data_IF_809548150425
#
_entry.id   IF_809548150425
#
_cell.length_a   1.000
_cell.length_b   1.000
_cell.length_c   1.000
_cell.angle_alpha   90.00
_cell.angle_beta   90.00
_cell.angle_gamma   90.00
#
_symmetry.space_group_name_H-M   'P 1'
#
loop_
_entity.id
_entity.type
_entity.pdbx_description
1 polymer ?
#
# COMPACT_ATOMS: atom_id res chain seq x y z
N UNK A 1 12.42 24.80 1.50
CA UNK A 1 10.93 24.67 0.80
C UNK A 1 11.57 24.37 -0.60
N UNK A 2 11.27 23.21 -0.81
CA UNK A 2 12.11 22.38 -1.95
C UNK A 2 10.93 22.47 -3.10
N UNK A 3 11.20 23.42 -4.55
CA UNK A 3 10.62 23.55 -5.55
C UNK A 3 11.06 22.45 -6.31
N UNK A 4 10.17 21.07 -5.59
CA UNK A 4 10.41 19.55 -7.27
C UNK A 4 9.64 20.37 -8.38
N UNK A 5 10.72 20.20 -9.28
CA UNK A 5 10.60 20.40 -10.85
C UNK A 5 9.52 19.63 -11.19
N UNK A 6 8.43 20.22 -11.53
CA UNK A 6 7.26 19.70 -12.29
C UNK A 6 7.70 18.86 -13.28
N UNK A 7 7.94 17.33 -13.24
CA UNK A 7 7.58 16.27 -14.19
C UNK A 7 5.92 16.47 -14.83
N UNK A 8 5.71 16.26 -15.44
CA UNK A 8 4.62 16.20 -16.01
C UNK A 8 3.84 14.69 -15.73
N UNK A 9 3.65 14.98 -14.68
CA UNK A 9 3.25 13.12 -14.24
C UNK A 9 1.98 12.97 -15.11
N UNK A 10 1.90 11.44 -15.70
CA UNK A 10 0.74 10.90 -16.30
C UNK A 10 -0.28 11.01 -15.90
N UNK A 11 -1.41 11.66 -16.54
CA UNK A 11 -2.88 11.25 -16.34
C UNK A 11 -3.11 10.08 -16.59
N UNK A 12 -3.33 8.68 -15.96
CA UNK A 12 -3.94 7.56 -16.50
C UNK A 12 -5.52 7.38 -16.77
N UNK A 13 -6.01 7.12 -17.91
CA UNK A 13 -7.37 7.26 -18.49
C UNK A 13 -7.18 5.54 -18.20
N UNK A 14 -8.66 4.43 -17.62
CA UNK A 14 -8.51 3.37 -17.45
C UNK A 14 -9.96 3.24 -17.98
N UNK A 15 -10.39 2.95 -18.96
CA UNK A 15 -12.03 2.73 -19.43
C UNK A 15 -11.21 0.60 -19.35
N UNK A 16 -12.62 0.21 -19.17
CA UNK A 16 -12.70 -1.38 -18.93
C UNK A 16 -13.95 -1.69 -19.37
N UNK A 17 -14.30 -2.52 -20.40
CA UNK A 17 -15.61 -3.50 -20.83
C UNK A 17 -15.56 -4.76 -20.55
N UNK A 18 -16.21 -5.09 -20.06
CA UNK A 18 -16.65 -6.71 -19.77
C UNK A 18 -17.57 -7.47 -20.51
N UNK A 19 -17.05 -8.58 -20.62
CA UNK A 19 -17.61 -9.57 -21.60
C UNK A 19 -19.10 -9.48 -21.75
N UNK A 20 -19.75 -8.78 -20.25
CA UNK A 20 -21.34 -9.20 -19.97
C UNK A 20 -21.63 -8.14 -20.12
N UNK A 21 -20.98 -6.76 -20.44
CA UNK A 21 -21.02 -5.48 -20.57
C UNK A 21 -21.25 -4.71 -22.09
N UNK A 22 -21.02 -6.31 -23.29
CA UNK A 22 -20.71 -6.10 -24.53
C UNK A 22 -22.46 -6.27 -25.04
N UNK A 23 -23.43 -7.12 -24.63
CA UNK A 23 -24.41 -7.30 -24.37
C UNK A 23 -25.45 -6.06 -24.42
N UNK A 24 -24.78 -5.00 -23.27
CA UNK A 24 -25.43 -4.01 -23.22
C UNK A 24 -25.50 -2.81 -24.01
N UNK A 25 -25.03 -2.68 -25.37
CA UNK A 25 -24.85 -2.19 -26.21
C UNK A 25 -24.01 -0.73 -26.24
N UNK A 26 -24.18 0.21 -27.32
CA UNK A 26 -23.48 1.50 -27.89
C UNK A 26 -22.45 1.94 -26.31
N UNK A 27 -23.64 2.50 -25.22
CA UNK A 27 -22.90 3.50 -24.64
C UNK A 27 -22.06 2.69 -23.95
N UNK A 28 -21.92 1.45 -23.47
CA UNK A 28 -21.10 0.69 -22.66
C UNK A 28 -19.79 0.48 -23.49
N UNK A 29 -19.60 0.77 -24.73
CA UNK A 29 -18.13 0.92 -25.61
C UNK A 29 -17.30 1.15 -24.87
N UNK A 30 -15.49 0.78 -25.07
CA UNK A 30 -14.99 1.29 -24.82
C UNK A 30 -14.49 2.88 -25.15
N UNK A 31 -14.88 3.14 -26.68
CA UNK A 31 -14.93 4.44 -27.63
C UNK A 31 -15.66 5.39 -26.87
N UNK A 32 -17.01 4.96 -26.24
CA UNK A 32 -17.96 6.01 -25.47
C UNK A 32 -16.51 6.75 -24.13
N UNK A 33 -16.28 5.18 -23.61
CA UNK A 33 -15.71 5.74 -22.07
C UNK A 33 -14.65 6.15 -22.37
N UNK A 34 -13.70 6.46 -23.59
CA UNK A 34 -12.40 6.95 -23.99
C UNK A 34 -13.09 8.35 -24.41
N UNK A 35 -13.91 8.79 -24.95
CA UNK A 35 -14.33 10.12 -25.71
C UNK A 35 -14.84 10.89 -24.18
N UNK A 36 -15.70 10.22 -23.01
CA UNK A 36 -15.91 10.96 -21.81
C UNK A 36 -14.94 10.96 -20.96
N UNK A 37 -13.91 9.93 -20.70
CA UNK A 37 -12.30 10.46 -20.03
C UNK A 37 -11.85 11.64 -20.56
N UNK A 38 -11.77 11.39 -21.98
CA UNK A 38 -10.77 12.79 -22.66
C UNK A 38 -11.29 14.06 -22.38
N UNK A 39 -12.51 14.13 -22.72
CA UNK A 39 -13.57 15.16 -22.54
C UNK A 39 -12.89 15.81 -21.20
N UNK A 40 -13.52 14.54 -20.25
CA UNK A 40 -13.00 15.25 -18.52
C UNK A 40 -11.45 16.02 -18.62
N UNK A 41 -10.66 15.04 -19.00
CA UNK A 41 -9.19 15.27 -19.04
C UNK A 41 -9.10 16.59 -19.04
N UNK A 42 -9.10 16.99 -20.51
CA UNK A 42 -9.30 18.19 -21.04
C UNK A 42 -10.20 19.53 -20.43
N UNK A 43 -11.02 19.32 -20.17
CA UNK A 43 -11.72 20.01 -19.16
C UNK A 43 -11.18 20.35 -18.01
N UNK A 44 -10.58 19.41 -17.26
CA UNK A 44 -9.89 20.16 -15.31
C UNK A 44 -9.03 20.25 -16.14
N UNK A 45 -8.03 20.21 -17.62
CA UNK A 45 -6.66 20.88 -17.74
C UNK A 45 -5.23 19.90 -17.50
N UNK A 46 -6.23 18.52 -17.31
CA UNK A 46 -5.16 17.33 -17.04
C UNK A 46 -3.97 17.31 -18.42
N UNK A 47 -3.22 16.84 -18.32
CA UNK A 47 -1.72 16.55 -19.32
C UNK A 47 -1.34 15.31 -19.19
N UNK A 48 -0.33 14.66 -20.36
CA UNK A 48 -0.02 13.69 -20.07
C UNK A 48 -0.69 12.76 -19.97
N UNK A 49 -1.55 12.35 -21.01
CA UNK A 49 -2.83 11.56 -21.15
C UNK A 49 -2.11 10.06 -21.50
N UNK A 50 -2.08 9.06 -20.39
CA UNK A 50 -2.30 7.97 -20.98
C UNK A 50 -3.15 6.63 -20.78
N UNK A 51 -3.49 5.99 -21.74
CA UNK A 51 -4.26 4.74 -21.79
C UNK A 51 -4.11 3.53 -21.29
N UNK A 52 -4.92 3.17 -20.60
CA UNK A 52 -5.12 1.63 -20.06
C UNK A 52 -6.53 0.95 -20.27
N UNK A 53 -6.07 0.43 -21.19
CA UNK A 53 -7.57 -0.54 -21.57
C UNK A 53 -7.62 -1.79 -21.36
N UNK A 54 -8.59 -2.48 -20.47
CA UNK A 54 -8.83 -3.70 -20.30
C UNK A 54 -10.45 -4.11 -21.08
N UNK A 55 -9.80 -4.76 -22.31
CA UNK A 55 -11.22 -5.86 -22.72
C UNK A 55 -11.71 -6.97 -23.12
N UNK A 56 -12.78 -7.16 -22.50
CA UNK A 56 -13.30 -8.27 -22.29
C UNK A 56 -13.01 -9.23 -21.13
N UNK A 57 -12.56 -8.11 -19.86
CA UNK A 57 -12.06 -8.80 -18.64
C UNK A 57 -12.98 -7.92 -17.50
N UNK A 58 -13.18 -9.58 -16.76
CA UNK A 58 -14.70 -9.53 -15.73
C UNK A 58 -14.02 -8.43 -14.47
N UNK A 59 -15.12 -7.51 -13.82
CA UNK A 59 -14.77 -6.82 -12.98
C UNK A 59 -14.43 -7.67 -11.47
N UNK A 60 -14.41 -8.82 -11.67
CA UNK A 60 -14.05 -9.75 -10.11
C UNK A 60 -12.46 -9.90 -10.40
N UNK A 61 -11.79 -9.76 -11.49
CA UNK A 61 -10.49 -10.30 -11.32
C UNK A 61 -9.54 -9.29 -11.21
N UNK A 62 -8.25 -8.94 -10.61
CA UNK A 62 -7.85 -7.80 -10.63
C UNK A 62 -6.55 -8.00 -11.48
N UNK A 63 -6.01 -9.48 -11.74
CA UNK A 63 -4.73 -9.87 -12.66
C UNK A 63 -5.25 -9.38 -14.39
N UNK A 64 -5.39 -8.04 -14.70
CA UNK A 64 -5.94 -7.55 -16.07
C UNK A 64 -4.21 -7.15 -16.87
N UNK A 65 -4.30 -6.74 -17.56
CA UNK A 65 -2.59 -6.39 -18.11
C UNK A 65 -2.99 -5.20 -18.42
N UNK A 66 -4.13 -4.20 -18.61
CA UNK A 66 -4.10 -2.95 -18.15
C UNK A 66 -3.85 -1.98 -16.92
N UNK A 67 -4.49 -2.88 -15.72
CA UNK A 67 -4.62 -2.54 -14.84
C UNK A 67 -3.25 -2.60 -14.36
N UNK A 68 -2.75 -3.49 -13.92
CA UNK A 68 -1.29 -4.18 -13.76
C UNK A 68 -0.13 -2.83 -14.45
N UNK A 69 0.09 -3.15 -15.56
CA UNK A 69 0.22 -2.66 -16.35
C UNK A 69 0.67 -0.75 -15.53
N UNK A 70 -0.87 -0.25 -15.12
CA UNK A 70 -0.84 0.96 -14.71
C UNK A 70 -0.73 0.84 -13.10
N UNK A 71 -0.43 0.14 -12.36
CA UNK A 71 -0.13 -0.13 -11.03
C UNK A 71 1.26 -0.21 -10.84
N UNK A 72 1.74 -0.70 -11.81
CA UNK A 72 3.45 -0.40 -12.24
C UNK A 72 3.96 0.96 -12.48
N UNK A 73 2.90 1.48 -13.60
CA UNK A 73 3.68 2.81 -13.83
C UNK A 73 3.28 3.68 -12.45
N UNK A 74 2.40 3.44 -11.73
CA UNK A 74 2.23 4.29 -10.56
C UNK A 74 3.48 3.86 -9.25
N UNK A 75 3.75 2.82 -9.25
CA UNK A 75 4.85 1.94 -8.37
C UNK A 75 6.26 2.83 -8.87
N UNK A 76 6.19 3.13 -10.14
CA UNK A 76 7.78 3.82 -10.63
C UNK A 76 7.30 5.51 -10.65
N UNK A 77 6.11 5.80 -9.97
CA UNK A 77 6.03 7.24 -9.63
C UNK A 77 5.77 7.96 -10.79
N UNK A 78 5.21 7.38 -11.75
CA UNK A 78 4.99 8.37 -13.13
C UNK A 78 3.86 8.62 -13.27
N UNK A 79 2.91 8.21 -12.59
CA UNK A 79 1.73 8.62 -12.84
C UNK A 79 1.38 9.58 -11.84
N UNK A 80 0.29 10.31 -11.87
CA UNK A 80 0.65 11.37 -10.29
C UNK A 80 -1.74 11.59 -10.76
N UNK A 81 -2.22 10.71 -11.35
CA UNK A 81 -3.76 10.99 -11.63
C UNK A 81 -4.21 9.75 -12.31
N UNK A 82 -4.90 9.22 -11.36
CA UNK A 82 -5.72 8.30 -12.20
C UNK A 82 -7.58 8.48 -12.57
N UNK A 83 -7.83 8.55 -14.05
CA UNK A 83 -9.49 8.54 -13.97
C UNK A 83 -10.45 7.52 -14.52
N UNK A 84 -10.98 7.20 -14.27
CA UNK A 84 -11.93 6.03 -14.30
C UNK A 84 -13.87 6.97 -15.09
N UNK A 85 -14.44 6.22 -15.37
CA UNK A 85 -15.86 6.67 -15.67
C UNK A 85 -16.75 6.60 -14.52
N UNK A 86 -16.52 5.32 -13.82
CA UNK A 86 -17.35 4.84 -12.48
C UNK A 86 -16.43 3.88 -11.96
N UNK A 87 -16.98 3.26 -10.83
CA UNK A 87 -15.70 2.49 -10.10
C UNK A 87 -15.86 1.31 -9.81
N UNK A 88 -17.05 1.00 -11.21
CA UNK A 88 -17.14 -0.42 -11.27
C UNK A 88 -16.33 -1.09 -12.73
N UNK A 89 -15.33 0.26 -13.01
CA UNK A 89 -14.90 -0.16 -13.86
C UNK A 89 -12.85 -0.51 -12.92
N UNK A 90 -12.41 -0.03 -11.74
CA UNK A 90 -11.40 -0.53 -11.11
C UNK A 90 -12.06 -2.18 -10.60
N UNK A 91 -13.29 -2.19 -10.29
CA UNK A 91 -13.52 -3.61 -10.00
C UNK A 91 -14.75 -3.55 -8.74
N UNK A 92 -15.49 -5.07 -8.95
CA UNK A 92 -16.59 -5.33 -8.39
C UNK A 92 -16.22 -5.43 -6.43
N UNK A 93 -15.37 -6.21 -6.51
CA UNK A 93 -15.50 -5.94 -4.94
C UNK A 93 -14.73 -4.55 -4.04
N UNK A 94 -16.16 -4.29 -3.56
CA UNK A 94 -15.84 -3.05 -2.81
C UNK A 94 -15.02 -3.07 -2.13
N UNK A 95 -14.19 -4.02 -0.83
CA UNK A 95 -12.89 -4.13 -0.35
C UNK A 95 -11.75 -4.06 -0.82
N UNK A 96 -10.95 -4.30 -2.13
CA UNK A 96 -10.24 -4.01 -2.98
C UNK A 96 -10.21 -2.84 -3.52
N UNK A 97 -10.99 -2.41 -4.28
CA UNK A 97 -11.25 -1.15 -4.85
C UNK A 97 -11.02 -0.26 -3.74
N UNK A 98 -11.81 -0.22 -2.51
CA UNK A 98 -10.72 0.16 -1.35
C UNK A 98 -9.37 0.56 -0.98
N UNK A 99 -9.32 -0.78 -0.87
CA UNK A 99 -7.61 -0.92 -0.72
C UNK A 99 -7.11 0.38 -1.59
N UNK A 100 -7.11 0.06 -2.72
CA UNK A 100 -6.32 0.41 -3.80
C UNK A 100 -6.46 2.08 -3.83
N UNK A 101 -7.73 2.36 -3.37
CA UNK A 101 -8.60 4.14 -4.02
C UNK A 101 -7.97 4.87 -2.83
N UNK A 102 -7.82 3.96 -1.51
CA UNK A 102 -7.57 4.89 0.04
C UNK A 102 -6.52 4.36 0.56
N UNK A 103 -5.43 3.78 -0.01
CA UNK A 103 -3.94 3.11 0.65
C UNK A 103 -3.27 3.66 -0.41
N UNK A 104 -3.59 2.60 -1.53
CA UNK A 104 -2.26 2.50 -2.77
C UNK A 104 -2.23 3.54 -2.95
N UNK A 105 -3.52 4.33 -3.65
CA UNK A 105 -2.97 5.59 -4.50
C UNK A 105 -2.40 6.95 -3.50
N UNK A 106 -2.93 7.02 -2.37
CA UNK A 106 -2.60 8.36 -1.66
C UNK A 106 -0.97 7.75 -1.32
N UNK A 107 -0.91 6.60 -0.85
CA UNK A 107 0.72 6.52 -0.46
C UNK A 107 1.67 6.53 -1.78
N UNK A 108 1.43 6.68 -2.72
CA UNK A 108 1.99 6.68 -4.14
C UNK A 108 1.88 8.23 -4.62
N UNK A 109 1.40 9.13 -3.93
CA UNK A 109 1.05 10.55 -4.71
C UNK A 109 -0.10 10.41 -5.50
N UNK A 110 -0.77 9.36 -5.70
CA UNK A 110 -1.67 9.89 -6.86
C UNK A 110 -3.18 9.99 -6.68
N UNK A 111 -3.60 10.60 -6.98
CA UNK A 111 -4.99 11.45 -7.21
C UNK A 111 -6.05 10.30 -8.03
N UNK A 112 -7.14 9.97 -7.39
CA UNK A 112 -7.88 9.52 -8.04
C UNK A 112 -9.43 9.87 -8.28
N UNK A 113 -10.19 9.82 -9.42
CA UNK A 113 -11.18 10.82 -10.22
C UNK A 113 -12.14 9.17 -10.50
N UNK A 114 -13.51 9.52 -10.25
CA UNK A 114 -14.37 8.92 -11.26
C UNK A 114 -15.46 10.10 -11.24
N UNK A 115 -15.95 9.93 -12.36
CA UNK A 115 -16.72 10.79 -13.55
C UNK A 115 -17.72 11.02 -13.06
N UNK A 116 -18.20 9.47 -12.99
CA UNK A 116 -19.88 9.62 -12.94
C UNK A 116 -20.61 9.35 -10.88
N UNK A 117 -19.68 8.24 -10.59
CA UNK A 117 -19.52 8.98 -8.74
C UNK A 117 -19.50 9.78 -8.12
N UNK A 118 -18.67 11.10 -8.95
CA UNK A 118 -18.32 12.33 -8.16
C UNK A 118 -17.73 12.14 -6.75
N UNK A 119 -16.51 10.89 -7.32
CA UNK A 119 -15.27 11.03 -6.12
C UNK A 119 -14.18 11.49 -7.16
N UNK A 120 -13.24 12.06 -5.76
CA UNK A 120 -12.69 12.63 -6.12
C UNK A 120 -11.33 12.82 -4.59
N UNK A 121 -10.32 11.91 -4.90
CA UNK A 121 -9.13 11.70 -3.44
C UNK A 121 -8.66 12.90 -3.09
N UNK A 122 -8.95 14.12 -3.71
CA UNK A 122 -8.18 15.09 -3.07
C UNK A 122 -9.41 16.06 -2.48
N UNK A 123 -10.16 15.92 -2.43
CA UNK A 123 -11.57 16.95 -2.11
C UNK A 123 -11.93 15.66 -0.67
N UNK A 124 -11.55 14.68 -0.55
CA UNK A 124 -11.96 14.36 0.88
C UNK A 124 -13.77 14.02 0.95
N UNK A 125 -14.44 14.03 0.23
CA UNK A 125 -15.36 13.53 0.23
C UNK A 125 -15.70 12.08 -0.50
N UNK A 126 -15.45 10.59 0.06
CA UNK A 126 -15.28 9.51 -0.43
C UNK A 126 -15.82 8.55 0.30
N UNK A 127 -16.78 8.53 -0.37
CA UNK A 127 -18.45 7.14 0.35
C UNK A 127 -17.05 5.69 0.60
N UNK A 128 -15.64 5.92 0.94
CA UNK A 128 -14.78 4.94 1.47
C UNK A 128 -14.34 5.61 2.57
N UNK A 129 -14.33 6.49 3.31
CA UNK A 129 -13.83 6.99 4.64
C UNK A 129 -14.20 5.91 5.64
N UNK A 130 -15.12 5.32 5.93
CA UNK A 130 -15.19 4.72 6.94
C UNK A 130 -14.18 2.65 6.42
N UNK A 131 -13.94 2.64 5.59
CA UNK A 131 -12.61 1.19 5.35
C UNK A 131 -11.75 1.79 4.96
N UNK A 132 -11.07 3.18 5.00
CA UNK A 132 -9.65 3.42 5.21
C UNK A 132 -9.40 4.28 6.95
N UNK A 133 -10.22 3.66 7.55
CA UNK A 133 -9.71 3.35 9.07
C UNK A 133 -9.94 1.89 9.16
N UNK A 134 -10.13 1.11 8.63
CA UNK A 134 -10.30 -0.22 9.18
C UNK A 134 -9.04 -0.94 8.38
N UNK A 135 -8.40 -0.23 7.24
CA UNK A 135 -7.34 -0.75 6.33
C UNK A 135 -6.35 0.23 7.19
N UNK A 136 -6.08 1.15 7.91
CA UNK A 136 -4.99 1.42 8.96
C UNK A 136 -5.22 0.76 9.91
N UNK A 137 -5.68 0.13 10.51
CA UNK A 137 -5.98 -0.39 11.78
C UNK A 137 -5.72 -1.94 11.54
N UNK A 138 -5.84 -2.50 10.35
CA UNK A 138 -5.49 -3.80 9.49
C UNK A 138 -4.21 -3.82 9.38
N UNK A 139 -3.31 -2.67 8.85
CA UNK A 139 -1.86 -2.42 8.24
C UNK A 139 -1.21 -2.56 9.63
N UNK A 140 -1.58 -1.46 10.39
CA UNK A 140 -0.97 -1.42 12.27
C UNK A 140 -0.98 -2.91 12.67
N UNK A 141 -2.08 -4.00 12.89
CA UNK A 141 -1.99 -5.40 13.04
C UNK A 141 -0.76 -6.05 12.44
N UNK A 142 -1.01 -6.08 11.00
CA UNK A 142 0.06 -7.02 9.78
C UNK A 142 1.06 -6.72 10.64
N UNK A 143 1.31 -5.27 10.25
CA UNK A 143 3.07 -5.14 10.78
C UNK A 143 3.64 -5.49 12.05
N UNK A 144 2.43 -5.06 13.31
CA UNK A 144 2.37 -6.08 14.23
C UNK A 144 3.11 -7.48 15.01
N UNK A 145 2.07 -8.11 13.60
CA UNK A 145 2.36 -9.57 13.88
C UNK A 145 3.58 -9.88 13.19
N UNK A 146 4.15 -9.30 11.69
CA UNK A 146 5.35 -9.87 11.73
C UNK A 146 6.77 -9.50 12.29
N UNK A 147 6.72 -8.18 12.94
CA UNK A 147 7.34 -7.87 14.13
C UNK A 147 7.84 -8.59 15.76
N UNK A 148 6.66 -9.27 15.93
CA UNK A 148 6.31 -10.74 16.55
C UNK A 148 6.62 -11.84 16.48
N UNK A 149 6.34 -12.00 14.95
CA UNK A 149 6.80 -13.00 14.37
C UNK A 149 8.52 -13.33 14.10
N UNK A 150 9.43 -12.06 13.66
CA UNK A 150 10.80 -11.71 13.87
C UNK A 150 11.43 -11.85 15.02
N UNK A 151 10.84 -11.40 15.91
CA UNK A 151 11.11 -11.19 17.49
C UNK A 151 11.36 -12.80 18.12
N UNK A 152 10.01 -13.62 17.81
CA UNK A 152 10.01 -14.86 18.22
C UNK A 152 10.94 -15.72 17.28
N UNK A 153 11.19 -15.55 16.38
CA UNK A 153 11.89 -16.19 15.33
C UNK A 153 13.40 -16.50 15.65
N UNK A 154 13.91 -14.93 16.32
CA UNK A 154 15.40 -14.52 16.68
C UNK A 154 15.53 -15.19 17.90
N UNK A 155 14.26 -15.26 19.15
CA UNK A 155 14.00 -15.80 20.44
C UNK A 155 14.11 -17.58 19.88
N UNK A 156 13.62 -17.96 19.24
CA UNK A 156 13.82 -19.07 19.10
C UNK A 156 15.05 -20.05 18.49
N UNK A 157 15.85 -19.27 17.65
CA UNK A 157 17.37 -19.60 16.93
C UNK A 157 18.71 -19.36 18.21
N UNK A 158 17.77 -19.08 19.53
CA UNK A 158 18.87 -19.34 20.27
C UNK A 158 20.07 -18.10 20.50
N UNK A 159 19.47 -17.00 20.03
CA UNK A 159 20.59 -16.23 20.05
C UNK A 159 19.75 -15.33 20.79
N UNK A 160 20.65 -14.03 21.71
CA UNK A 160 20.20 -13.19 22.51
C UNK A 160 19.23 -12.14 21.95
N UNK A 161 18.16 -11.49 22.64
CA UNK A 161 17.25 -10.81 21.67
C UNK A 161 17.55 -9.45 22.17
N UNK A 162 18.19 -9.15 23.03
CA UNK A 162 19.06 -8.02 23.18
C UNK A 162 20.02 -7.44 22.74
N UNK A 163 20.03 -6.38 22.44
CA UNK A 163 21.36 -5.55 21.60
C UNK A 163 22.92 -5.58 22.93
N UNK A 164 21.93 -5.05 24.13
CA UNK A 164 23.14 -5.26 25.23
C UNK A 164 23.25 -6.42 26.28
N UNK A 165 24.48 -6.45 26.57
CA UNK A 165 24.33 -7.40 27.42
C UNK A 165 23.95 -7.20 28.94
N UNK A 166 23.15 -8.04 29.58
CA UNK A 166 23.19 -7.94 30.77
C UNK A 166 24.32 -7.80 32.06
N UNK A 167 24.04 -7.08 32.40
CA UNK A 167 25.60 -7.14 33.79
C UNK A 167 26.24 -8.07 34.18
N UNK A 168 27.61 -8.69 34.35
CA UNK A 168 27.74 -10.21 34.77
C UNK A 168 28.00 -10.82 33.01
N UNK A 169 27.45 -10.33 31.94
CA UNK A 169 28.15 -11.07 30.88
C UNK A 169 28.48 -10.30 29.41
N UNK A 170 29.48 -10.34 28.77
CA UNK A 170 30.11 -9.91 27.71
C UNK A 170 29.20 -10.54 26.08
N UNK A 171 29.33 -10.06 25.59
CA UNK A 171 29.04 -10.50 24.32
C UNK A 171 29.95 -10.61 23.31
N UNK A 172 29.71 -11.52 22.98
CA UNK A 172 30.85 -12.05 21.36
C UNK A 172 30.64 -11.79 19.91
N UNK A 173 31.39 -11.54 19.16
CA UNK A 173 31.32 -11.44 17.68
C UNK A 173 30.18 -12.23 17.22
N UNK A 174 29.80 -13.49 17.48
CA UNK A 174 28.95 -14.30 17.59
C UNK A 174 27.17 -14.30 17.78
N UNK A 175 27.45 -12.49 18.52
CA UNK A 175 25.88 -12.71 19.77
C UNK A 175 26.16 -13.19 20.83
N UNK A 176 27.04 -14.27 20.99
CA UNK A 176 26.45 -15.14 22.60
C UNK A 176 26.70 -14.94 23.38
N UNK A 177 26.80 -14.40 24.88
CA UNK A 177 26.66 -14.42 26.26
C UNK A 177 28.07 -15.02 26.71
N UNK A 178 28.70 -14.36 27.15
CA UNK A 178 30.08 -15.36 27.71
C UNK A 178 29.92 -14.51 28.78
N UNK A 179 30.47 -15.53 30.58
CA UNK A 179 30.86 -14.84 31.53
C UNK A 179 31.83 -13.54 31.56
N UNK A 180 31.30 -12.06 32.06
CA UNK A 180 32.22 -11.41 32.16
C UNK A 180 33.22 -11.45 33.03
N UNK A 181 34.32 -11.97 33.72
CA UNK A 181 35.61 -12.60 34.61
C UNK A 181 35.60 -11.29 35.77
N UNK A 182 35.42 -10.05 34.95
CA UNK A 182 35.35 -8.82 36.38
C UNK A 182 34.56 -8.64 37.28
N UNK A 183 32.80 -8.91 36.52
CA UNK A 183 31.78 -8.78 37.08
C UNK A 183 31.40 -9.95 37.52
N UNK A 184 31.58 -11.47 37.29
CA UNK A 184 31.24 -12.55 37.59
C UNK A 184 31.53 -12.76 39.66
N UNK A 185 32.74 -12.16 39.96
CA UNK A 185 32.54 -12.39 41.42
C UNK A 185 31.44 -11.57 41.90
N UNK A 186 31.55 -10.39 41.57
CA UNK A 186 30.55 -9.47 41.85
C UNK A 186 28.98 -10.07 41.59
N UNK A 187 28.47 -10.22 40.78
CA UNK A 187 27.01 -11.07 40.79
C UNK A 187 27.37 -12.66 41.76
N UNK A 188 27.99 -13.43 41.99
CA UNK A 188 27.70 -14.69 43.25
C UNK A 188 28.09 -13.91 44.59
N UNK A 189 28.35 -12.80 44.53
CA UNK A 189 28.44 -11.94 46.17
C UNK A 189 27.08 -11.34 46.02
N UNK A 190 26.49 -10.71 45.30
CA UNK A 190 25.37 -10.45 45.62
C UNK A 190 24.15 -11.66 45.45
N UNK A 191 24.23 -12.44 44.87
CA UNK A 191 23.44 -13.68 45.10
C UNK A 191 23.52 -14.37 46.49
N UNK A 192 24.78 -14.45 46.76
CA UNK A 192 25.32 -14.84 48.60
C UNK A 192 24.61 -13.94 49.36
N UNK A 193 24.22 -12.83 49.20
CA UNK A 193 23.82 -11.73 49.95
C UNK A 193 22.30 -11.82 50.04
N UNK A 194 22.21 -12.11 48.98
CA UNK A 194 20.34 -12.68 49.08
C UNK A 194 19.95 -13.96 49.37
N UNK A 195 20.73 -14.84 49.69
CA UNK A 195 20.45 -15.96 50.26
C UNK A 195 20.80 -16.24 52.14
N UNK A 196 21.65 -14.79 52.33
CA UNK A 196 21.97 -15.04 53.58
C UNK A 196 20.76 -13.64 54.70
N UNK A 197 19.77 -13.06 53.72
CA UNK A 197 18.74 -12.33 54.13
C UNK A 197 18.90 -11.02 53.91
#
# INVERSE_FOLDING_TARGET
MTRQTTQKLITALYPRLSHEDTLQGESNSISNQKRILEAYAKQNGFSNLKWYTDDGFSGANFQRPGFQSMLADIEAGLVGTVIVKDMSRLGRNYLQVGMYTEMIFPQNGVRFIAINDGVDSAQGENDFAPLRNIFNEWLVRDTSKKIRAVKRSKGMSGKPVTSKPVYGYLMDEDENFIIDGEAAPVVKQIYSLCLAG
#
